data_IF_542751474888
#
_entry.id   IF_542751474888
#
_cell.length_a   1.000
_cell.length_b   1.000
_cell.length_c   1.000
_cell.angle_alpha   90.00
_cell.angle_beta   90.00
_cell.angle_gamma   90.00
#
_symmetry.space_group_name_H-M   'P 1'
#
loop_
_entity.id
_entity.type
_entity.pdbx_description
1 polymer ?
#
# COMPACT_ATOMS: atom_id res chain seq x y z
N UNK A 1 52.74 -80.96 -4.53
CA UNK A 1 52.20 -80.67 -3.11
C UNK A 1 51.27 -79.47 -3.01
N UNK A 2 50.42 -79.69 -3.18
CA UNK A 2 49.26 -78.11 -2.67
C UNK A 2 48.71 -78.05 -1.23
N UNK A 3 48.41 -76.86 -1.49
CA UNK A 3 47.02 -76.26 -0.90
C UNK A 3 47.24 -74.83 -1.13
N UNK A 4 45.69 -74.85 -1.27
CA UNK A 4 44.47 -73.44 -1.25
C UNK A 4 45.10 -72.20 -0.89
N UNK A 5 44.36 -71.07 -1.58
CA UNK A 5 43.60 -69.97 -0.69
C UNK A 5 41.93 -70.39 -0.93
N UNK A 6 40.77 -70.49 -0.42
CA UNK A 6 40.47 -69.01 0.53
C UNK A 6 38.97 -68.44 -0.29
N UNK A 7 37.89 -68.91 0.32
CA UNK A 7 36.90 -68.08 0.82
C UNK A 7 36.26 -66.68 -0.56
N UNK A 8 35.64 -66.67 -1.26
CA UNK A 8 34.99 -65.99 -2.48
C UNK A 8 33.56 -65.16 -1.16
N UNK A 9 34.13 -63.70 -0.44
CA UNK A 9 32.44 -63.39 0.30
C UNK A 9 32.60 -62.45 -1.19
N UNK A 10 31.16 -62.43 -1.79
CA UNK A 10 30.28 -61.38 -2.24
C UNK A 10 30.48 -60.34 -1.40
N UNK A 11 31.02 -58.96 -1.25
CA UNK A 11 30.57 -57.35 -1.26
C UNK A 11 29.32 -56.90 -1.99
N UNK A 12 28.22 -57.27 -1.66
CA UNK A 12 27.18 -56.04 -1.75
C UNK A 12 27.75 -54.85 -2.12
N UNK A 13 27.51 -54.36 -3.28
CA UNK A 13 27.65 -52.79 -3.94
C UNK A 13 26.69 -52.07 -3.07
N UNK A 14 26.58 -51.65 -2.00
CA UNK A 14 25.46 -50.11 -1.12
C UNK A 14 25.56 -49.10 -2.42
N UNK A 15 24.67 -49.38 -3.85
CA UNK A 15 24.71 -48.04 -3.96
C UNK A 15 24.46 -46.74 -2.71
N UNK A 16 24.66 -45.91 -2.67
CA UNK A 16 24.29 -44.73 -1.81
C UNK A 16 23.23 -43.55 -3.15
N UNK A 17 22.30 -43.55 -2.08
CA UNK A 17 21.35 -42.16 -2.65
C UNK A 17 21.65 -41.53 -3.03
N UNK A 18 21.98 -41.45 -4.53
CA UNK A 18 22.76 -39.96 -5.28
C UNK A 18 21.74 -39.05 -4.91
N UNK A 19 22.02 -37.79 -3.86
CA UNK A 19 21.49 -36.97 -3.50
C UNK A 19 21.55 -36.66 -4.85
N UNK A 20 20.73 -35.21 -5.66
CA UNK A 20 20.88 -34.68 -6.98
C UNK A 20 21.59 -33.70 -6.77
N UNK A 21 22.42 -33.36 -7.23
CA UNK A 21 23.16 -32.30 -7.61
C UNK A 21 22.43 -30.94 -7.10
N UNK A 22 23.51 -30.14 -7.06
CA UNK A 22 22.84 -28.32 -6.68
C UNK A 22 22.11 -28.10 -8.22
N UNK A 23 22.96 -28.46 -9.15
CA UNK A 23 21.93 -28.19 -10.61
C UNK A 23 20.45 -28.39 -11.11
N UNK A 24 20.50 -29.33 -10.23
CA UNK A 24 19.09 -30.04 -10.57
C UNK A 24 18.05 -28.85 -9.91
N UNK A 25 18.06 -28.18 -8.88
CA UNK A 25 17.02 -27.50 -8.57
C UNK A 25 17.28 -25.91 -9.16
N UNK A 26 18.42 -25.67 -10.54
CA UNK A 26 18.13 -24.76 -11.17
C UNK A 26 17.28 -25.07 -11.85
N UNK A 27 16.87 -26.27 -12.54
CA UNK A 27 15.98 -26.33 -13.72
C UNK A 27 14.73 -27.01 -13.13
N UNK A 28 14.07 -26.74 -12.27
CA UNK A 28 12.74 -26.59 -11.98
C UNK A 28 12.23 -24.76 -11.38
N UNK A 29 12.76 -23.91 -12.34
CA UNK A 29 12.17 -22.84 -12.39
C UNK A 29 10.22 -23.83 -13.09
N UNK A 30 9.82 -24.16 -11.66
CA UNK A 30 8.19 -24.27 -12.30
C UNK A 30 7.65 -23.59 -12.94
N UNK A 31 7.40 -23.93 -14.68
CA UNK A 31 6.71 -22.37 -15.17
C UNK A 31 5.61 -22.96 -14.62
N UNK A 32 4.94 -22.20 -13.53
CA UNK A 32 3.66 -21.71 -13.00
C UNK A 32 3.38 -21.15 -14.38
N UNK A 33 1.47 -22.03 -14.78
CA UNK A 33 1.35 -21.07 -15.25
C UNK A 33 0.80 -19.58 -14.66
N UNK A 34 0.69 -18.81 -15.95
CA UNK A 34 0.36 -16.97 -15.83
C UNK A 34 -0.80 -16.89 -15.19
N UNK A 35 -1.30 -16.09 -14.13
CA UNK A 35 -2.67 -16.20 -13.50
C UNK A 35 -2.96 -14.96 -14.34
N UNK A 36 -3.72 -14.91 -15.46
CA UNK A 36 -4.38 -14.26 -16.38
C UNK A 36 -5.93 -13.07 -15.94
N UNK A 37 -5.32 -11.79 -15.56
CA UNK A 37 -7.03 -11.14 -14.92
C UNK A 37 -7.67 -10.50 -15.87
N UNK A 38 -8.66 -10.97 -15.90
CA UNK A 38 -10.09 -10.97 -16.79
C UNK A 38 -10.30 -9.06 -16.58
N UNK A 39 -9.34 -8.40 -17.00
CA UNK A 39 -10.05 -6.65 -17.07
C UNK A 39 -11.07 -6.29 -17.06
N UNK A 40 -12.24 -7.05 -17.66
CA UNK A 40 -13.56 -6.58 -17.87
C UNK A 40 -14.03 -6.88 -16.87
N UNK A 41 -14.16 -8.17 -15.48
CA UNK A 41 -14.97 -8.58 -14.26
C UNK A 41 -14.90 -7.61 -13.47
N UNK A 42 -13.52 -7.08 -13.28
CA UNK A 42 -12.78 -6.25 -12.94
C UNK A 42 -13.52 -4.19 -13.09
N UNK A 43 -13.57 -4.30 -13.86
CA UNK A 43 -13.66 -2.73 -14.78
C UNK A 43 -12.27 -2.21 -14.91
N UNK A 44 -11.25 -2.85 -15.08
CA UNK A 44 -9.34 -2.39 -15.46
C UNK A 44 -9.67 -1.83 -16.50
N UNK A 45 -9.75 -0.71 -16.91
CA UNK A 45 -9.41 0.03 -18.32
C UNK A 45 -8.10 1.10 -17.99
N UNK A 46 -7.05 1.57 -18.00
CA UNK A 46 -6.22 2.29 -17.76
C UNK A 46 -6.46 3.55 -18.88
N UNK A 47 -6.80 4.94 -18.40
CA UNK A 47 -6.58 5.87 -19.67
C UNK A 47 -5.54 6.74 -19.15
N UNK A 48 -4.93 6.44 -18.52
CA UNK A 48 -3.90 7.64 -18.22
C UNK A 48 -3.98 8.73 -17.36
N UNK A 49 -4.71 8.47 -16.02
CA UNK A 49 -4.89 9.06 -15.37
C UNK A 49 -5.59 8.46 -13.99
N UNK A 50 -5.07 9.12 -13.06
CA UNK A 50 -5.04 8.56 -11.64
C UNK A 50 -4.54 7.40 -11.40
N UNK A 51 -3.16 7.23 -11.72
CA UNK A 51 -2.20 5.95 -12.26
C UNK A 51 -1.88 5.19 -10.70
N UNK A 52 -2.10 6.47 -9.60
CA UNK A 52 -1.85 5.49 -8.54
C UNK A 52 -2.87 4.51 -7.91
N UNK A 53 -3.81 5.20 -7.77
CA UNK A 53 -5.58 4.58 -7.94
C UNK A 53 -5.44 3.35 -8.68
N UNK A 54 -5.00 3.21 -9.58
CA UNK A 54 -5.06 2.60 -10.89
C UNK A 54 -4.02 1.30 -9.99
N UNK A 55 -2.70 1.60 -9.71
CA UNK A 55 -1.82 0.30 -9.20
C UNK A 55 -2.54 -0.31 -8.25
N UNK A 56 -3.23 0.77 -7.33
CA UNK A 56 -3.38 0.02 -5.68
C UNK A 56 -4.81 -1.08 -5.95
N UNK A 57 -5.38 -0.50 -7.27
CA UNK A 57 -6.70 -1.40 -7.73
C UNK A 57 -5.73 -2.87 -8.40
N UNK A 58 -4.79 -2.37 -9.18
CA UNK A 58 -4.57 -4.11 -10.30
C UNK A 58 -3.80 -4.79 -8.82
N UNK A 59 -2.89 -4.45 -7.62
CA UNK A 59 -2.54 -4.67 -6.91
C UNK A 59 -3.37 -5.63 -5.72
N UNK A 60 -4.47 -4.98 -5.01
CA UNK A 60 -5.62 -5.72 -4.81
C UNK A 60 -5.72 -6.54 -5.57
N UNK A 61 -6.29 -6.73 -6.62
CA UNK A 61 -7.00 -7.74 -7.50
C UNK A 61 -6.00 -8.92 -7.60
N UNK A 62 -4.66 -8.68 -7.87
CA UNK A 62 -3.14 -9.62 -7.91
C UNK A 62 -3.27 -10.45 -6.90
N UNK A 63 -3.92 -9.97 -5.47
CA UNK A 63 -3.98 -10.55 -4.14
C UNK A 63 -5.13 -11.49 -4.22
N UNK A 64 -6.08 -11.11 -4.94
CA UNK A 64 -7.65 -11.80 -4.44
C UNK A 64 -7.70 -13.21 -6.08
N UNK A 65 -6.73 -13.03 -6.75
CA UNK A 65 -6.97 -13.96 -8.25
C UNK A 65 -5.53 -14.70 -8.09
N UNK A 66 -4.35 -14.37 -6.72
CA UNK A 66 -3.35 -14.89 -6.72
C UNK A 66 -2.33 -14.73 -7.54
N UNK A 67 -2.54 -13.81 -9.03
CA UNK A 67 -1.54 -13.07 -9.38
C UNK A 67 0.44 -12.47 -8.47
N UNK A 68 1.42 -13.23 -9.21
CA UNK A 68 2.38 -12.56 -8.66
C UNK A 68 2.26 -10.92 -9.70
N UNK A 69 3.84 -10.50 -9.10
CA UNK A 69 4.21 -8.96 -9.54
C UNK A 69 4.22 -9.23 -11.56
N UNK A 70 5.10 -10.57 -11.91
CA UNK A 70 5.34 -10.57 -12.82
C UNK A 70 4.27 -10.91 -13.52
N UNK A 71 3.41 -11.26 -13.70
CA UNK A 71 1.55 -11.28 -13.69
C UNK A 71 1.35 -10.01 -14.28
N UNK A 72 1.26 -9.34 -13.37
CA UNK A 72 0.87 -7.93 -13.67
C UNK A 72 1.47 -7.18 -14.32
N UNK A 73 3.31 -6.71 -13.96
CA UNK A 73 3.73 -6.44 -15.46
C UNK A 73 3.84 -7.03 -16.91
N UNK A 74 3.71 -8.36 -16.95
CA UNK A 74 3.24 -8.78 -18.33
C UNK A 74 1.70 -8.31 -18.79
N UNK A 75 0.79 -7.72 -17.85
CA UNK A 75 -0.41 -7.90 -18.43
C UNK A 75 -0.67 -6.44 -18.78
N UNK A 76 0.21 -5.70 -18.03
CA UNK A 76 -0.19 -4.25 -17.76
C UNK A 76 -0.89 -3.08 -18.91
N UNK A 77 -0.14 -3.62 -20.46
CA UNK A 77 -0.25 -2.86 -21.83
C UNK A 77 -2.23 -3.47 -22.03
N UNK A 78 -2.54 -4.86 -21.97
CA UNK A 78 -3.41 -5.09 -22.43
C UNK A 78 -4.98 -4.49 -20.96
N UNK A 79 -4.72 -4.18 -20.11
CA UNK A 79 -6.11 -3.09 -19.31
C UNK A 79 -5.77 -1.80 -19.94
N UNK A 80 -5.35 -1.36 -20.74
CA UNK A 80 -5.87 0.30 -21.64
C UNK A 80 -6.41 -0.38 -22.71
N UNK A 81 -7.40 0.80 -23.11
CA UNK A 81 -7.89 1.02 -24.73
C UNK A 81 -7.81 1.70 -25.47
N UNK A 82 -6.36 2.71 -24.93
CA UNK A 82 -5.54 3.43 -26.03
C UNK A 82 -4.60 2.92 -26.13
N UNK A 83 -4.49 2.92 -27.66
CA UNK A 83 -3.29 2.25 -28.16
C UNK A 83 -1.96 3.05 -28.00
N UNK A 84 -1.86 4.25 -27.67
CA UNK A 84 -1.02 5.40 -27.52
C UNK A 84 -0.41 4.59 -26.25
N UNK A 85 -1.29 4.11 -25.06
CA UNK A 85 -1.16 4.28 -23.50
C UNK A 85 -0.39 2.80 -23.50
N UNK A 86 -0.94 2.13 -24.77
CA UNK A 86 -0.51 0.42 -24.38
C UNK A 86 0.91 0.63 -25.44
N UNK A 87 0.86 1.32 -25.97
CA UNK A 87 2.71 1.14 -26.96
C UNK A 87 3.80 1.82 -26.23
N UNK A 88 3.18 3.03 -25.10
CA UNK A 88 4.17 3.50 -24.46
C UNK A 88 4.59 3.04 -22.99
N UNK A 89 3.35 2.20 -22.62
CA UNK A 89 3.65 1.09 -21.47
C UNK A 89 4.78 -0.20 -22.08
N UNK A 90 4.68 -0.21 -23.35
CA UNK A 90 5.33 -1.91 -24.23
C UNK A 90 6.86 -1.39 -24.53
N UNK A 91 6.59 0.21 -24.13
CA UNK A 91 8.47 0.49 -24.38
C UNK A 91 9.28 0.78 -22.79
N UNK A 92 8.49 0.25 -21.66
CA UNK A 92 8.84 0.99 -20.38
C UNK A 92 10.14 -0.14 -19.93
N UNK A 93 10.73 0.16 -19.37
CA UNK A 93 11.99 -1.03 -18.85
C UNK A 93 11.51 -2.33 -18.60
N UNK A 94 10.67 -1.88 -16.84
CA UNK A 94 9.97 -2.22 -16.18
C UNK A 94 8.76 -3.61 -17.08
N UNK A 95 8.17 -3.16 -17.93
CA UNK A 95 7.32 -4.06 -18.71
C UNK A 95 8.23 -5.09 -19.03
N UNK A 96 9.10 -4.75 -20.28
CA UNK A 96 10.38 -5.27 -20.89
C UNK A 96 11.02 -6.35 -20.14
N UNK A 97 11.41 -6.15 -18.77
CA UNK A 97 11.74 -6.80 -17.50
C UNK A 97 10.81 -7.65 -16.90
N UNK A 98 9.73 -8.00 -17.23
CA UNK A 98 8.39 -8.11 -16.07
C UNK A 98 8.97 -7.99 -14.75
N UNK A 99 9.17 -6.88 -14.86
CA UNK A 99 9.87 -6.10 -12.85
C UNK A 99 8.63 -5.43 -12.77
N UNK A 100 7.16 -5.75 -11.94
CA UNK A 100 6.38 -4.94 -11.77
C UNK A 100 6.65 -3.79 -10.68
N UNK A 101 7.69 -3.59 -9.83
CA UNK A 101 8.25 -2.49 -9.22
C UNK A 101 8.76 -1.71 -9.73
N UNK A 102 10.11 -2.05 -11.04
CA UNK A 102 10.13 -0.77 -11.89
C UNK A 102 9.06 -0.86 -12.88
N UNK A 103 8.12 -1.20 -13.01
CA UNK A 103 7.10 -0.42 -14.11
C UNK A 103 6.37 0.56 -13.30
N UNK A 104 6.25 -0.25 -11.73
CA UNK A 104 5.29 1.12 -11.28
C UNK A 104 6.40 2.42 -11.35
N UNK A 105 7.18 2.65 -10.76
CA UNK A 105 7.69 3.83 -11.21
C UNK A 105 7.91 4.67 -12.25
N UNK A 106 7.90 3.29 -13.54
CA UNK A 106 7.99 4.15 -14.77
C UNK A 106 6.69 4.89 -15.12
N UNK A 107 5.66 4.15 -14.94
CA UNK A 107 3.57 4.46 -14.98
C UNK A 107 3.59 5.94 -14.07
N UNK A 108 4.17 5.74 -13.03
CA UNK A 108 4.28 7.21 -12.21
C UNK A 108 4.90 8.03 -12.63
N UNK A 109 6.06 7.66 -13.07
CA UNK A 109 7.22 8.91 -13.95
C UNK A 109 6.09 9.80 -15.00
N UNK A 110 5.81 9.00 -15.57
CA UNK A 110 4.82 9.38 -17.18
C UNK A 110 3.80 9.52 -17.19
N UNK A 111 2.78 8.96 -15.81
CA UNK A 111 1.28 9.50 -15.77
C UNK A 111 0.85 9.96 -14.48
N UNK A 112 1.67 10.00 -13.19
CA UNK A 112 2.05 9.97 -11.86
C UNK A 112 1.20 12.16 -12.23
N UNK A 113 0.52 12.05 -11.19
CA UNK A 113 0.88 13.87 -10.59
C UNK A 113 2.31 13.76 -10.27
N UNK A 114 2.48 15.38 -10.53
CA UNK A 114 3.91 16.07 -9.97
C UNK A 114 4.01 16.18 -8.51
N UNK A 115 2.52 16.68 -8.17
CA UNK A 115 2.10 16.38 -6.76
C UNK A 115 0.87 15.53 -6.95
N UNK A 116 1.07 14.06 -6.05
CA UNK A 116 -0.20 13.16 -5.52
C UNK A 116 -1.22 14.29 -5.38
N UNK A 117 -2.52 13.39 -5.83
CA UNK A 117 -3.67 14.32 -5.24
C UNK A 117 -3.83 13.92 -3.42
N UNK A 118 -3.67 14.97 -2.75
CA UNK A 118 -3.37 15.04 -1.27
C UNK A 118 -5.19 15.03 -0.95
N UNK A 119 -5.30 14.41 -0.51
CA UNK A 119 -6.72 14.31 0.01
C UNK A 119 -7.34 15.25 1.10
N UNK A 120 -5.70 15.38 1.83
CA UNK A 120 -5.85 16.71 3.10
C UNK A 120 -4.52 17.38 2.98
N UNK A 121 -4.26 18.64 3.49
CA UNK A 121 -2.96 19.75 3.39
C UNK A 121 -2.98 19.48 4.83
N UNK A 122 -1.99 20.37 5.00
CA UNK A 122 -1.52 20.53 6.73
C UNK A 122 -3.01 21.79 6.83
N UNK A 123 -3.00 22.70 6.23
CA UNK A 123 -4.18 23.42 5.98
C UNK A 123 -5.48 22.92 5.91
N UNK A 124 -5.74 21.27 6.13
CA UNK A 124 -6.67 21.08 6.30
C UNK A 124 -7.50 20.74 7.33
N UNK A 125 -6.49 20.91 8.61
CA UNK A 125 -6.49 20.92 10.19
C UNK A 125 -6.94 22.53 10.62
N UNK A 126 -6.54 23.51 9.81
CA UNK A 126 -6.70 25.00 10.40
C UNK A 126 -8.05 25.06 9.56
N UNK A 127 -8.35 25.12 8.19
CA UNK A 127 -9.85 25.24 8.23
C UNK A 127 -10.51 24.10 8.59
N UNK A 128 -10.40 23.17 9.29
CA UNK A 128 -11.50 22.47 9.95
C UNK A 128 -12.02 23.11 11.35
N UNK A 129 -10.41 23.90 11.99
CA UNK A 129 -10.97 24.57 13.12
C UNK A 129 -11.40 25.85 13.11
N UNK A 130 -11.08 26.40 11.85
CA UNK A 130 -12.08 27.91 11.63
C UNK A 130 -13.53 27.59 11.39
N UNK A 131 -13.31 26.61 10.28
CA UNK A 131 -15.04 26.34 9.90
C UNK A 131 -15.51 26.26 10.90
N UNK A 132 -15.25 25.41 12.27
CA UNK A 132 -15.76 24.91 13.28
C UNK A 132 -16.22 26.33 13.98
N UNK A 133 -15.42 27.66 14.79
CA UNK A 133 -15.35 28.35 15.06
C UNK A 133 -16.15 29.21 14.35
N UNK A 134 -16.27 29.60 13.17
CA UNK A 134 -17.02 30.59 12.48
C UNK A 134 -18.59 30.01 12.61
N UNK A 135 -18.78 28.96 12.86
CA UNK A 135 -20.12 28.12 13.08
C UNK A 135 -20.44 28.62 14.38
N UNK A 136 -19.81 28.67 15.02
CA UNK A 136 -20.22 29.20 16.90
C UNK A 136 -19.81 28.08 17.85
N UNK A 137 -18.86 27.26 17.25
CA UNK A 137 -18.22 26.27 18.11
C UNK A 137 -19.16 25.26 18.10
N UNK A 138 -18.37 24.25 19.52
CA UNK A 138 -18.92 22.78 18.95
C UNK A 138 -19.38 23.32 20.75
N UNK A 139 -21.32 23.08 20.46
CA UNK A 139 -21.98 23.46 21.38
C UNK A 139 -22.74 22.44 22.15
N UNK A 140 -22.87 20.66 21.17
CA UNK A 140 -23.94 19.40 21.36
C UNK A 140 -23.09 18.48 21.33
N UNK A 141 -22.99 17.24 21.95
CA UNK A 141 -22.10 15.83 21.71
C UNK A 141 -22.43 15.46 20.25
N UNK A 142 -23.38 15.88 18.71
CA UNK A 142 -23.40 15.51 17.81
C UNK A 142 -22.44 16.59 17.21
N UNK A 143 -22.17 17.36 17.25
CA UNK A 143 -21.08 18.13 16.82
C UNK A 143 -19.82 17.69 17.40
N UNK A 144 -19.60 17.50 18.35
CA UNK A 144 -18.47 17.25 19.02
C UNK A 144 -17.94 15.65 18.14
N UNK A 145 -18.82 14.84 17.97
CA UNK A 145 -18.58 13.50 17.47
C UNK A 145 -18.29 13.65 15.83
N UNK A 146 -18.99 14.27 15.50
CA UNK A 146 -18.82 14.80 13.83
C UNK A 146 -17.31 15.40 13.80
N UNK A 147 -16.76 16.29 14.64
CA UNK A 147 -16.02 17.56 14.56
C UNK A 147 -14.58 16.05 14.61
N UNK A 148 -14.65 15.51 15.70
CA UNK A 148 -13.52 14.43 15.92
C UNK A 148 -13.60 13.44 15.16
N UNK A 149 -14.50 12.70 14.61
CA UNK A 149 -14.12 11.92 13.29
C UNK A 149 -13.76 12.32 11.96
N UNK A 150 -13.56 13.86 11.94
CA UNK A 150 -13.17 14.67 10.73
C UNK A 150 -11.66 14.79 11.24
N UNK A 151 -11.67 15.38 12.50
CA UNK A 151 -10.19 15.89 13.13
C UNK A 151 -9.18 14.24 12.92
N UNK A 152 -9.95 13.38 13.32
CA UNK A 152 -8.89 11.60 13.60
C UNK A 152 -8.76 11.42 11.74
N UNK A 153 -9.43 11.34 10.87
CA UNK A 153 -9.71 11.01 9.38
C UNK A 153 -8.65 11.91 8.78
N UNK A 154 -8.34 13.45 8.85
CA UNK A 154 -7.15 14.17 8.75
C UNK A 154 -6.27 13.57 9.55
N UNK A 155 -5.99 14.20 10.54
CA UNK A 155 -4.90 13.78 11.43
C UNK A 155 -4.45 12.00 10.69
N UNK A 156 -4.98 11.44 10.89
CA UNK A 156 -4.36 10.43 10.62
C UNK A 156 -4.05 9.87 8.97
N UNK A 157 -4.55 10.72 7.83
CA UNK A 157 -3.93 10.60 7.13
C UNK A 157 -2.43 11.37 6.67
N UNK A 158 -2.42 12.57 7.11
CA UNK A 158 -1.32 13.59 7.43
C UNK A 158 -0.31 12.70 8.10
N UNK A 159 -0.52 12.07 9.09
CA UNK A 159 0.72 11.62 9.95
C UNK A 159 1.28 9.81 9.00
N UNK A 160 -0.22 9.21 8.83
CA UNK A 160 0.48 7.85 7.57
C UNK A 160 1.20 7.97 6.23
N UNK A 161 1.31 9.41 5.53
CA UNK A 161 2.17 9.82 4.71
C UNK A 161 2.92 10.69 5.38
N UNK A 162 3.07 10.83 6.25
CA UNK A 162 4.82 11.74 7.09
C UNK A 162 4.68 13.30 6.61
N UNK A 163 3.56 14.03 6.50
CA UNK A 163 3.47 15.20 5.57
C UNK A 163 3.32 16.19 7.42
N UNK A 164 3.08 15.61 8.52
CA UNK A 164 3.37 16.52 9.71
C UNK A 164 4.02 15.21 10.51
N UNK A 165 4.95 15.34 11.31
CA UNK A 165 5.17 14.62 12.68
C UNK A 165 4.36 14.31 13.77
N UNK A 166 4.55 13.38 14.44
CA UNK A 166 3.59 13.16 14.97
C UNK A 166 3.60 13.37 16.64
N UNK A 167 4.26 14.28 16.54
CA UNK A 167 4.59 15.56 17.98
C UNK A 167 3.42 16.13 17.56
N UNK A 168 3.28 16.96 16.26
CA UNK A 168 2.73 18.21 15.91
C UNK A 168 0.91 17.51 16.26
N UNK A 169 0.33 17.18 17.24
CA UNK A 169 -0.85 16.95 17.48
C UNK A 169 -1.75 18.28 18.05
N UNK A 170 -2.30 18.72 16.97
CA UNK A 170 -3.14 20.25 17.50
C UNK A 170 -4.24 20.13 18.40
N UNK A 171 -2.92 19.56 19.93
CA UNK A 171 -4.15 19.38 20.93
C UNK A 171 -4.54 20.86 21.28
N UNK A 172 -3.60 22.21 21.37
CA UNK A 172 -4.18 23.10 21.66
C UNK A 172 -5.16 24.15 20.87
N UNK A 173 -5.60 23.95 19.50
CA UNK A 173 -6.17 24.95 19.08
C UNK A 173 -7.54 23.59 19.08
N UNK A 174 -7.95 22.71 19.96
CA UNK A 174 -9.56 21.90 20.23
C UNK A 174 -9.99 22.33 21.53
N UNK A 175 -9.36 22.83 22.34
CA UNK A 175 -10.07 23.64 23.27
C UNK A 175 -11.05 25.15 22.62
N UNK A 176 -9.84 25.78 21.54
CA UNK A 176 -10.53 26.79 20.73
C UNK A 176 -11.60 26.54 19.97
N UNK A 177 -12.32 25.25 19.60
CA UNK A 177 -13.07 24.73 18.74
C UNK A 177 -14.34 24.85 19.46
N UNK A 178 -14.63 24.88 20.62
CA UNK A 178 -15.47 24.58 21.96
C UNK A 178 -16.69 26.10 21.93
N UNK A 179 -17.76 26.07 21.68
CA UNK A 179 -18.59 27.21 22.11
C UNK A 179 -18.07 27.73 23.40
N UNK A 180 -18.38 29.43 23.35
CA UNK A 180 -18.25 29.57 24.56
C UNK A 180 -18.79 29.27 26.05
N UNK A 181 -20.24 29.15 25.73
CA UNK A 181 -20.65 28.39 27.25
C UNK A 181 -20.09 27.29 27.96
N UNK A 182 -19.65 26.13 26.82
CA UNK A 182 -18.91 24.87 27.23
C UNK A 182 -17.46 25.16 27.53
N UNK A 183 -16.76 26.61 27.01
CA UNK A 183 -15.85 26.36 27.41
C UNK A 183 -15.33 27.02 28.47
N UNK A 184 -16.70 28.27 29.26
CA UNK A 184 -16.87 28.73 30.30
C UNK A 184 -17.35 27.83 30.86
N UNK A 185 -18.06 26.09 31.15
CA UNK A 185 -18.19 25.30 32.04
C UNK A 185 -16.89 24.71 32.65
N UNK A 186 -16.23 24.47 31.39
CA UNK A 186 -14.67 23.60 31.66
C UNK A 186 -13.67 24.30 32.47
N UNK A 187 -13.31 26.01 32.19
CA UNK A 187 -12.90 26.36 32.77
C UNK A 187 -13.05 27.05 34.09
N UNK A 188 -14.47 26.85 34.92
CA UNK A 188 -15.29 26.69 36.08
C UNK A 188 -14.57 25.47 36.94
N UNK A 189 -15.21 24.36 36.14
CA UNK A 189 -14.59 23.38 36.59
C UNK A 189 -13.35 23.01 36.75
N UNK A 190 -12.36 23.48 35.88
CA UNK A 190 -10.64 23.35 36.46
C UNK A 190 -10.19 24.41 37.27
N UNK A 191 -10.97 24.97 37.43
CA UNK A 191 -10.34 26.15 38.28
C UNK A 191 -10.95 25.54 39.81
N UNK A 192 -12.12 25.01 40.06
CA UNK A 192 -12.79 24.02 41.58
C UNK A 192 -11.44 23.28 41.70
N UNK A 193 -11.10 22.47 40.19
CA UNK A 193 -10.33 21.46 40.59
C UNK A 193 -8.70 21.52 40.77
N UNK A 194 -8.53 22.88 41.10
CA UNK A 194 -7.50 23.97 41.08
C UNK A 194 -6.28 23.29 40.23
N UNK A 195 -6.40 22.98 38.83
CA UNK A 195 -5.35 22.81 37.72
C UNK A 195 -5.16 23.38 37.18
N UNK A 196 -5.65 24.85 36.87
CA UNK A 196 -4.66 25.83 35.87
C UNK A 196 -3.80 27.02 37.29
N UNK A 197 -2.01 26.92 36.97
CA UNK A 197 -1.30 27.94 37.64
C UNK A 197 -1.33 28.81 36.71
#
# INVERSE_FOLDING_TARGET
>A
TEPRPQTHQRRAFFSTPTNPSPLQHQILRQERPVVKIKAKDYNLNFNGEEVEKFIRKVEKIAQIEGAREEDLAMQMAFWTTDSKNSDAIEAMPGYEEGNWSQLKKDLITKWGRVEPERKYRKDSLINLFNDTQDAGGISTLSQYKRFIGEYETIITYLLRYKYIPQENMFHEDLFDCLSADIKGAISKEMIKENVMV
#
